data_IF_545491314594
#
_entry.id   IF_545491314594
#
_cell.length_a   1.000
_cell.length_b   1.000
_cell.length_c   1.000
_cell.angle_alpha   90.00
_cell.angle_beta   90.00
_cell.angle_gamma   90.00
#
_symmetry.space_group_name_H-M   'P 1'
#
loop_
_entity.id
_entity.type
_entity.pdbx_description
1 polymer ?
#
# COMPACT_ATOMS: atom_id res chain seq x y z
N UNK A 1 -15.67 0.70 12.47
CA UNK A 1 -14.74 1.53 12.34
C UNK A 1 -13.64 1.69 12.12
N UNK A 2 -12.86 2.14 10.97
CA UNK A 2 -11.31 2.12 10.58
C UNK A 2 -10.32 2.65 11.77
N UNK A 3 -9.29 1.98 11.62
CA UNK A 3 -8.29 2.87 12.56
C UNK A 3 -7.37 2.60 11.56
N UNK A 4 -6.57 3.67 11.70
CA UNK A 4 -5.02 3.87 10.95
C UNK A 4 -4.13 4.10 11.69
N UNK A 5 -3.14 3.51 11.42
CA UNK A 5 -1.28 3.31 12.45
C UNK A 5 -0.04 3.63 11.33
N UNK A 6 0.27 4.74 11.55
CA UNK A 6 1.71 4.23 10.92
C UNK A 6 2.98 4.19 11.64
N UNK A 7 4.14 3.19 11.56
CA UNK A 7 5.03 3.53 11.85
C UNK A 7 6.18 3.51 11.01
N UNK A 8 6.66 4.70 11.28
CA UNK A 8 7.99 4.95 10.29
C UNK A 8 9.28 5.09 11.18
N UNK A 9 10.34 5.21 10.51
CA UNK A 9 11.66 5.81 11.11
C UNK A 9 13.02 6.39 10.37
N UNK A 10 13.49 7.66 11.26
CA UNK A 10 14.26 8.17 10.49
C UNK A 10 15.85 7.87 10.84
N UNK A 11 16.83 8.78 9.35
CA UNK A 11 18.39 8.34 9.87
C UNK A 11 18.75 7.03 9.40
N UNK A 12 20.22 6.82 9.02
CA UNK A 12 20.69 6.23 7.93
C UNK A 12 20.13 5.05 7.99
N UNK A 13 19.61 4.14 9.01
CA UNK A 13 19.04 3.11 8.70
C UNK A 13 17.53 2.85 8.52
N UNK A 14 16.84 4.25 8.07
CA UNK A 14 15.23 4.11 8.16
C UNK A 14 14.56 3.43 6.48
N UNK A 15 13.61 2.82 7.99
CA UNK A 15 12.97 1.69 7.45
C UNK A 15 11.88 2.52 6.63
N UNK A 16 11.16 1.56 5.67
CA UNK A 16 10.28 1.83 4.65
C UNK A 16 8.93 2.21 5.76
N UNK A 17 8.15 3.58 5.55
CA UNK A 17 7.29 3.25 7.11
C UNK A 17 6.00 2.33 6.26
N UNK A 18 5.62 1.82 7.58
CA UNK A 18 4.17 0.55 7.82
C UNK A 18 3.01 1.62 7.74
N UNK A 19 1.79 1.37 7.22
CA UNK A 19 -0.03 2.06 7.42
C UNK A 19 -0.19 0.41 7.61
N UNK A 20 -1.02 0.50 9.11
CA UNK A 20 -1.52 -0.21 9.33
C UNK A 20 -2.75 0.28 9.22
N UNK A 21 -3.62 -0.76 8.49
CA UNK A 21 -5.45 -0.42 8.11
C UNK A 21 -6.24 -1.25 8.74
N UNK A 22 -6.69 -1.07 9.61
CA UNK A 22 -8.13 -2.04 9.93
C UNK A 22 -9.58 -1.26 10.28
N UNK A 23 -10.32 -2.54 10.18
CA UNK A 23 -11.54 -2.56 9.61
C UNK A 23 -12.31 -2.60 7.97
N UNK A 24 -13.34 -1.82 7.90
CA UNK A 24 -13.89 -1.51 6.72
C UNK A 24 -13.40 -0.35 5.85
N UNK A 25 -12.62 -0.48 5.04
CA UNK A 25 -11.83 0.70 3.99
C UNK A 25 -13.12 0.75 2.93
N UNK A 26 -13.89 1.82 3.20
CA UNK A 26 -14.81 2.27 1.88
C UNK A 26 -14.61 3.78 1.26
N UNK A 27 -16.01 4.05 0.97
CA UNK A 27 -15.63 5.62 0.27
C UNK A 27 -15.65 6.71 1.15
N UNK A 28 -16.05 6.11 2.20
CA UNK A 28 -15.94 7.36 3.57
C UNK A 28 -14.47 7.14 4.27
N UNK A 29 -14.08 6.15 4.39
CA UNK A 29 -12.68 5.87 5.07
C UNK A 29 -11.57 6.71 3.49
N UNK A 30 -11.55 6.32 2.48
CA UNK A 30 -10.30 6.71 1.73
C UNK A 30 -9.88 8.28 1.58
N UNK A 31 -10.57 9.50 2.43
CA UNK A 31 -10.33 10.78 2.47
C UNK A 31 -9.39 10.88 3.88
N UNK A 32 -9.99 9.93 4.99
CA UNK A 32 -9.41 9.76 5.90
C UNK A 32 -7.81 8.99 5.83
N UNK A 33 -7.70 8.65 5.23
CA UNK A 33 -6.64 7.41 4.76
C UNK A 33 -5.76 8.38 3.97
N UNK A 34 -5.62 8.93 3.42
CA UNK A 34 -5.17 10.42 2.68
C UNK A 34 -4.71 11.06 3.28
N UNK A 35 -5.74 11.72 4.45
CA UNK A 35 -5.48 12.95 5.66
C UNK A 35 -4.38 12.36 6.76
N UNK A 36 -4.50 11.12 6.60
CA UNK A 36 -3.93 10.43 7.78
C UNK A 36 -2.67 10.13 7.41
N UNK A 37 -2.29 10.25 6.08
CA UNK A 37 -0.57 9.88 5.75
C UNK A 37 -0.24 11.23 4.98
N UNK A 38 -0.76 12.05 4.69
CA UNK A 38 0.03 13.75 4.50
C UNK A 38 -0.05 14.17 5.99
N UNK A 39 -0.33 13.84 7.02
CA UNK A 39 -0.60 14.04 8.44
C UNK A 39 1.31 13.57 9.02
N UNK A 40 0.85 12.72 9.00
CA UNK A 40 2.29 11.57 9.64
C UNK A 40 3.36 11.24 8.28
N UNK A 41 3.32 11.51 7.39
CA UNK A 41 4.33 11.23 6.32
C UNK A 41 4.43 12.67 5.82
N UNK A 42 3.63 13.65 5.77
CA UNK A 42 4.37 14.40 4.94
C UNK A 42 2.96 14.84 3.49
N UNK A 43 2.99 15.54 2.80
CA UNK A 43 2.27 16.35 1.75
C UNK A 43 2.52 15.38 0.12
N UNK A 44 4.07 14.87 0.64
CA UNK A 44 4.70 14.22 -0.60
C UNK A 44 4.58 13.07 -0.10
N UNK A 45 3.68 11.89 0.54
CA UNK A 45 4.25 10.55 1.30
C UNK A 45 4.17 9.53 0.10
N UNK A 46 3.92 9.77 -0.79
CA UNK A 46 3.77 9.25 -2.34
C UNK A 46 5.15 9.16 -3.18
N UNK A 47 6.36 9.80 -2.34
CA UNK A 47 7.70 9.73 -3.08
C UNK A 47 8.24 8.87 -2.15
N UNK A 48 7.94 8.79 -1.08
CA UNK A 48 8.49 7.07 -0.59
C UNK A 48 7.94 5.91 -0.67
N UNK A 49 8.45 4.53 -0.62
CA UNK A 49 8.32 3.30 -0.58
C UNK A 49 7.11 2.98 0.78
N UNK A 50 6.25 2.39 0.42
CA UNK A 50 5.18 2.29 1.37
C UNK A 50 4.88 1.19 1.47
N UNK A 51 4.89 0.08 2.53
CA UNK A 51 4.16 -1.10 3.19
C UNK A 51 3.09 -0.72 3.67
N UNK A 52 2.05 -1.14 2.80
CA UNK A 52 0.74 -1.15 3.62
C UNK A 52 0.53 -2.46 4.25
N UNK A 53 0.23 -3.43 5.64
CA UNK A 53 -0.71 -3.93 6.54
C UNK A 53 -1.90 -3.96 6.11
N UNK A 54 -2.45 -5.17 5.75
CA UNK A 54 -4.11 -5.43 5.76
C UNK A 54 -4.08 -6.67 6.50
N UNK A 55 -3.23 -6.56 7.47
CA UNK A 55 -3.63 -8.19 8.62
C UNK A 55 -5.44 -8.08 9.19
N UNK A 56 -5.61 -6.78 9.75
CA UNK A 56 -6.44 -6.29 10.59
C UNK A 56 -8.01 -5.47 9.74
N UNK A 57 -7.68 -5.43 8.47
CA UNK A 57 -8.53 -5.40 7.42
C UNK A 57 -9.20 -6.11 7.14
N UNK A 58 -10.81 -5.82 7.43
CA UNK A 58 -12.30 -6.94 7.37
C UNK A 58 -12.59 -6.74 5.61
N UNK A 59 -12.74 -5.32 5.56
CA UNK A 59 -13.41 -5.22 4.20
C UNK A 59 -13.29 -4.31 3.48
N UNK A 60 -12.69 -4.51 1.80
CA UNK A 60 -12.36 -3.05 0.97
C UNK A 60 -13.15 -3.11 -0.12
N UNK A 61 -13.72 -1.87 -0.64
CA UNK A 61 -14.13 -1.68 -1.60
C UNK A 61 -13.80 -0.91 -2.72
N UNK A 62 -14.37 -0.59 -4.11
CA UNK A 62 -13.82 -0.21 -5.28
C UNK A 62 -13.18 0.95 -4.75
N UNK A 63 -13.84 2.17 -4.18
CA UNK A 63 -13.03 3.28 -3.96
C UNK A 63 -11.65 3.44 -3.19
N UNK A 64 -11.32 2.01 -2.36
CA UNK A 64 -10.05 1.42 -1.74
C UNK A 64 -8.72 1.05 -2.65
N UNK A 65 -9.43 0.49 -3.92
CA UNK A 65 -8.79 -0.02 -4.76
C UNK A 65 -8.61 1.14 -5.83
N UNK A 66 -9.64 2.18 -6.13
CA UNK A 66 -9.06 2.99 -7.49
C UNK A 66 -8.30 3.82 -6.33
N UNK A 67 -7.78 3.91 -4.75
CA UNK A 67 -7.11 4.80 -4.01
C UNK A 67 -5.04 4.07 -4.33
N UNK A 68 -5.86 2.58 -3.96
CA UNK A 68 -4.13 2.00 -4.46
C UNK A 68 -3.94 2.27 -6.10
N UNK A 69 -5.04 1.99 -6.82
CA UNK A 69 -3.89 2.24 -8.06
C UNK A 69 -3.27 3.61 -8.29
N UNK A 70 -4.19 4.81 -7.75
CA UNK A 70 -3.92 6.06 -7.76
C UNK A 70 -2.56 6.38 -7.62
N UNK A 71 -2.53 5.92 -6.24
CA UNK A 71 -1.26 5.68 -5.32
C UNK A 71 0.12 4.89 -5.44
N UNK A 72 -0.46 3.89 -6.33
CA UNK A 72 0.43 2.89 -7.17
C UNK A 72 1.16 3.85 -8.20
N UNK A 73 1.00 4.30 -9.23
CA UNK A 73 0.46 5.21 -10.25
C UNK A 73 1.91 6.35 -9.75
N UNK A 74 1.75 6.94 -8.75
CA UNK A 74 2.03 8.27 -8.52
C UNK A 74 3.69 7.73 -7.77
N UNK A 75 3.50 7.01 -6.76
CA UNK A 75 4.95 6.17 -6.79
C UNK A 75 5.61 5.64 -7.76
N UNK A 76 4.94 4.82 -8.88
CA UNK A 76 5.77 4.30 -9.52
C UNK A 76 6.58 5.59 -10.77
N UNK A 77 5.94 6.65 -10.54
CA UNK A 77 6.38 7.68 -11.47
C UNK A 77 7.62 9.01 -10.77
N UNK A 78 7.88 8.11 -9.73
CA UNK A 78 9.13 8.75 -9.12
C UNK A 78 9.69 7.57 -8.54
N UNK A 79 9.74 6.31 -8.87
CA UNK A 79 10.38 4.81 -9.23
C UNK A 79 10.51 4.07 -7.62
N UNK A 80 9.43 4.40 -6.77
CA UNK A 80 8.96 4.23 -5.64
C UNK A 80 8.15 3.08 -5.08
N UNK A 81 7.88 2.31 -4.50
CA UNK A 81 7.04 1.15 -4.48
C UNK A 81 6.39 0.92 -3.88
N UNK A 82 4.72 0.74 -3.41
CA UNK A 82 4.13 0.04 -2.83
C UNK A 82 3.77 -1.67 -2.94
N UNK A 83 4.12 -1.94 -1.63
CA UNK A 83 3.81 -2.94 -0.98
C UNK A 83 2.69 -3.87 -0.80
N UNK A 84 2.26 -4.98 -0.03
CA UNK A 84 0.94 -5.07 0.30
C UNK A 84 1.26 -6.46 1.42
N UNK A 85 0.81 -6.49 2.71
CA UNK A 85 1.17 -7.46 3.55
C UNK A 85 -0.02 -7.80 4.21
N UNK A 86 -0.10 -9.37 4.25
CA UNK A 86 -1.42 -10.28 4.87
C UNK A 86 -2.51 -10.03 4.40
N UNK A 87 -2.96 -9.77 3.11
CA UNK A 87 -4.55 -9.45 2.78
C UNK A 87 -4.92 -10.78 3.06
N UNK A 88 -6.47 -10.93 3.67
CA UNK A 88 -7.19 -12.19 4.13
C UNK A 88 -8.67 -12.04 3.62
N UNK A 89 -9.31 -13.08 4.27
CA UNK A 89 -10.71 -13.18 4.01
C UNK A 89 -11.44 -12.37 2.56
N UNK A 90 -11.95 -11.72 2.37
CA UNK A 90 -12.96 -10.76 1.38
C UNK A 90 -12.02 -9.92 1.08
N UNK A 91 -11.25 -9.27 1.59
CA UNK A 91 -9.36 -8.61 1.34
C UNK A 91 -8.89 -8.99 0.23
N UNK A 92 -8.40 -10.45 0.10
CA UNK A 92 -7.65 -11.11 -0.50
C UNK A 92 -8.58 -11.87 -1.59
N UNK A 93 -9.98 -11.69 -1.65
CA UNK A 93 -10.85 -12.42 -2.87
C UNK A 93 -10.63 -10.95 -3.90
N UNK A 94 -11.28 -9.88 -3.22
CA UNK A 94 -11.74 -8.84 -4.19
C UNK A 94 -10.04 -7.83 -4.96
N UNK A 95 -8.77 -8.30 -3.92
CA UNK A 95 -7.69 -8.17 -4.79
C UNK A 95 -7.17 -9.30 -5.88
N UNK A 96 -7.49 -10.18 -5.67
CA UNK A 96 -7.28 -11.01 -6.71
C UNK A 96 -8.31 -11.05 -8.16
N UNK A 97 -9.91 -11.00 -7.87
CA UNK A 97 -10.91 -10.30 -8.47
C UNK A 97 -10.04 -9.38 -9.39
N UNK A 98 -9.63 -8.53 -9.05
CA UNK A 98 -9.62 -7.01 -9.72
C UNK A 98 -7.69 -7.07 -10.25
N UNK A 99 -6.83 -7.77 -10.29
CA UNK A 99 -5.52 -8.59 -10.26
C UNK A 99 -4.65 -7.56 -9.92
N UNK A 100 -5.08 -7.24 -8.71
CA UNK A 100 -3.67 -6.59 -8.10
C UNK A 100 -2.39 -7.30 -7.74
N UNK A 101 -2.73 -7.75 -7.37
CA UNK A 101 -1.23 -9.08 -7.10
C UNK A 101 -0.59 -9.47 -8.57
N UNK A 102 -0.95 -8.89 -9.58
CA UNK A 102 -0.37 -9.14 -10.61
C UNK A 102 0.51 -7.77 -10.95
N UNK A 103 0.31 -7.33 -10.05
CA UNK A 103 0.94 -5.39 -10.16
C UNK A 103 1.44 -4.72 -9.15
N UNK A 104 1.00 -5.34 -7.66
CA UNK A 104 1.56 -5.01 -6.65
C UNK A 104 2.13 -6.24 -5.51
N UNK A 105 3.58 -6.10 -5.09
CA UNK A 105 3.93 -7.55 -4.54
C UNK A 105 2.41 -7.69 -3.00
N UNK A 106 2.83 -8.94 -2.92
CA UNK A 106 2.13 -9.26 -1.51
C UNK A 106 2.89 -10.21 -0.85
N UNK A 107 3.12 -9.71 0.23
CA UNK A 107 3.99 -10.46 1.49
C UNK A 107 3.12 -10.77 2.63
N UNK A 108 3.55 -11.99 2.88
CA UNK A 108 3.00 -12.92 4.24
C UNK A 108 3.30 -11.85 5.55
N UNK A 109 4.43 -11.00 5.95
CA UNK A 109 5.09 -10.63 7.05
C UNK A 109 5.43 -9.22 6.50
N UNK A 110 5.58 -8.52 7.43
CA UNK A 110 5.80 -6.97 7.37
C UNK A 110 7.76 -7.22 7.46
N UNK A 111 8.38 -8.44 7.86
CA UNK A 111 9.83 -8.33 7.68
C UNK A 111 9.68 -8.64 6.25
N UNK A 112 9.32 -9.61 5.65
CA UNK A 112 9.75 -9.89 4.14
C UNK A 112 9.55 -8.73 3.76
N UNK A 113 8.49 -7.90 3.14
CA UNK A 113 8.34 -7.22 2.86
C UNK A 113 9.55 -6.08 3.00
N UNK A 114 9.37 -5.60 4.01
CA UNK A 114 10.57 -4.75 4.20
C UNK A 114 11.85 -4.93 3.50
N UNK A 115 12.26 -6.20 4.23
CA UNK A 115 13.35 -6.80 3.47
C UNK A 115 13.44 -6.60 2.29
N UNK A 116 12.81 -6.69 1.46
CA UNK A 116 12.61 -6.56 -0.15
C UNK A 116 12.73 -5.32 -0.24
N UNK A 117 12.23 -4.62 0.14
CA UNK A 117 12.38 -3.03 -0.26
C UNK A 117 13.47 -2.99 0.02
N UNK A 118 14.13 -3.12 0.84
CA UNK A 118 15.35 -2.52 1.93
C UNK A 118 16.82 -2.99 0.85
N UNK A 119 16.62 -4.87 0.23
CA UNK A 119 17.04 -5.58 -0.39
C UNK A 119 17.51 -5.32 -2.09
N UNK A 120 16.14 -4.43 -2.24
CA UNK A 120 16.04 -4.45 -3.61
C UNK A 120 15.45 -6.15 -4.22
N UNK A 121 14.62 -6.89 -3.77
CA UNK A 121 14.40 -8.40 -3.97
C UNK A 121 13.03 -8.22 -4.22
N UNK A 122 12.74 -7.27 -5.01
CA UNK A 122 10.60 -7.35 -5.50
C UNK A 122 10.68 -8.14 -6.76
N UNK A 123 9.77 -8.25 -7.11
CA UNK A 123 9.37 -9.16 -8.14
C UNK A 123 9.35 -8.07 -9.30
N UNK A 124 9.57 -8.65 -10.55
CA UNK A 124 9.60 -7.54 -11.84
C UNK A 124 7.90 -8.08 -12.36
N UNK A 125 7.72 -6.38 -12.47
CA UNK A 125 6.62 -6.23 -12.53
C UNK A 125 6.05 -5.41 -13.75
N UNK A 126 5.72 -5.98 -15.08
CA UNK A 126 5.93 -5.65 -16.80
C UNK A 126 5.32 -4.37 -16.47
N UNK A 127 5.99 -3.13 -17.55
CA UNK A 127 5.48 -2.19 -17.26
C UNK A 127 3.84 -2.03 -17.77
N UNK A 128 3.16 -2.90 -18.58
CA UNK A 128 1.78 -3.02 -19.53
C UNK A 128 0.98 -3.26 -18.40
N UNK A 129 1.19 -3.57 -16.97
CA UNK A 129 -0.11 -3.61 -16.21
C UNK A 129 0.53 -2.19 -14.52
N UNK A 130 1.46 -1.03 -15.04
CA UNK A 130 0.89 0.23 -15.05
C UNK A 130 -0.37 0.56 -15.17
N UNK A 131 -0.80 1.17 -14.07
CA UNK A 131 -2.02 2.03 -14.50
C UNK A 131 -1.93 3.51 -15.61
N UNK A 132 -2.90 3.40 -16.54
CA UNK A 132 -2.32 5.05 -17.35
C UNK A 132 -2.71 6.07 -16.84
N UNK A 133 -2.10 7.04 -16.61
CA UNK A 133 -2.28 7.94 -15.99
C UNK A 133 -3.41 8.84 -16.37
N UNK A 134 -4.32 8.83 -15.84
CA UNK A 134 -6.01 9.59 -16.37
C UNK A 134 -5.71 10.76 -16.33
#
# INVERSE_FOLDING_TARGET
>A
MAKLCVSSSSGPDARPPVLELSGELDLYTVPHIDRFLRRNLGPLYHQEHLVIDLAATTFVDSSFIAFLVRLLSDQRARRKELVLVRPAGQVRRVLALVGLPNVVPVFESRDEAIGALTGGRLPVIPPAFCPAPA
#
